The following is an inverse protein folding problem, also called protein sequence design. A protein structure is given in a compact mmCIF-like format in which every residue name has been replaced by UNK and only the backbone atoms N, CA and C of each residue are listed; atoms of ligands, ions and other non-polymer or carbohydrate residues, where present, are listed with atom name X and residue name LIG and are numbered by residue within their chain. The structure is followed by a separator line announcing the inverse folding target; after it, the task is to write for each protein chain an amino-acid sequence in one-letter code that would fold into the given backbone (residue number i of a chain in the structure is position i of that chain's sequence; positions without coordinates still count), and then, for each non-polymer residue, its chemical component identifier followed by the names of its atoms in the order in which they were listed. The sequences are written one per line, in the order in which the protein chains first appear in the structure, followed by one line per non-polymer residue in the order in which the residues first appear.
data_IF_940703786057
#
_entry.id   IF_940703786057
#
_cell.length_a   1.000
_cell.length_b   1.000
_cell.length_c   1.000
_cell.angle_alpha   90.00
_cell.angle_beta   90.00
_cell.angle_gamma   90.00
#
_symmetry.space_group_name_H-M   'P 1'
#
loop_
_entity.id
_entity.type
_entity.pdbx_description
1 polymer ?
#
# COMPACT_ATOMS: atom_id res chain seq x y z
N UNK A 1 -4.18 11.68 36.93
CA UNK A 1 -5.40 12.03 36.05
C UNK A 1 -5.00 11.28 34.73
N UNK A 2 -6.07 10.59 33.84
CA UNK A 2 -5.50 9.85 32.73
C UNK A 2 -5.55 10.83 31.94
N UNK A 3 -4.79 11.43 30.92
CA UNK A 3 -4.44 12.02 30.03
C UNK A 3 -5.88 12.42 28.50
N UNK A 4 -6.72 12.68 28.63
CA UNK A 4 -7.72 12.42 27.58
C UNK A 4 -7.18 12.30 26.19
N UNK A 5 -7.37 10.64 26.12
CA UNK A 5 -7.40 10.21 24.11
C UNK A 5 -8.23 10.95 23.21
N UNK A 6 -6.84 11.87 22.38
CA UNK A 6 -7.34 12.64 21.22
C UNK A 6 -8.64 11.55 20.08
N UNK A 7 -9.75 11.97 20.85
CA UNK A 7 -10.86 11.50 19.76
C UNK A 7 -10.79 12.11 18.38
N UNK A 8 -10.28 11.42 17.30
CA UNK A 8 -9.93 11.38 16.00
C UNK A 8 -11.41 11.25 15.41
N UNK A 9 -11.84 12.21 14.31
CA UNK A 9 -12.95 12.12 13.63
C UNK A 9 -12.59 11.20 12.38
N UNK A 10 -13.33 10.44 11.58
CA UNK A 10 -12.73 9.69 10.46
C UNK A 10 -12.40 10.04 9.53
N UNK A 11 -12.41 11.71 9.46
CA UNK A 11 -11.66 12.06 8.23
C UNK A 11 -10.15 12.46 8.50
N UNK A 12 -9.89 12.62 9.82
CA UNK A 12 -8.31 12.80 10.03
C UNK A 12 -7.57 10.96 10.16
N UNK A 13 -8.58 10.37 10.72
CA UNK A 13 -8.32 9.08 10.33
C UNK A 13 -7.79 8.43 8.67
N UNK A 14 -8.74 9.14 8.23
CA UNK A 14 -8.80 8.91 6.71
C UNK A 14 -7.43 9.62 6.08
N UNK A 15 -7.16 10.87 6.55
CA UNK A 15 -5.72 11.75 6.08
C UNK A 15 -4.40 10.99 6.88
N UNK A 16 -4.32 10.63 7.91
CA UNK A 16 -3.43 9.94 8.54
C UNK A 16 -3.16 8.40 7.34
N UNK A 17 -4.59 7.71 7.35
CA UNK A 17 -4.25 6.15 5.88
C UNK A 17 -3.70 6.76 5.22
N UNK A 18 -4.03 7.74 4.22
CA UNK A 18 -3.65 8.73 3.27
C UNK A 18 -1.81 8.98 3.54
N UNK A 19 -1.59 9.28 4.11
CA UNK A 19 -0.38 9.53 4.21
C UNK A 19 0.41 7.92 4.58
N UNK A 20 0.04 6.98 5.19
CA UNK A 20 0.67 6.04 5.86
C UNK A 20 0.53 5.15 4.50
N UNK A 21 -0.20 5.07 3.89
CA UNK A 21 -0.60 3.92 3.24
C UNK A 21 -0.61 4.52 1.62
N UNK A 22 0.35 5.44 1.56
CA UNK A 22 1.14 6.34 0.44
C UNK A 22 -0.06 6.57 -0.63
N UNK A 23 -1.17 6.43 -0.53
CA UNK A 23 -2.49 6.88 -1.45
C UNK A 23 -2.59 8.04 -1.86
N UNK A 24 -1.17 9.03 -1.93
CA UNK A 24 -1.24 10.18 -2.51
C UNK A 24 0.10 10.36 -3.74
N UNK A 25 -0.29 11.19 -4.85
CA UNK A 25 0.72 11.17 -5.76
C UNK A 25 1.81 11.31 -5.55
N UNK A 26 2.58 12.03 -4.31
CA UNK A 26 3.72 12.52 -3.94
C UNK A 26 4.65 11.62 -3.14
N UNK A 27 3.54 10.33 -2.54
CA UNK A 27 3.95 9.59 -1.92
C UNK A 27 4.27 8.21 -2.41
N UNK A 28 3.62 8.05 -3.53
CA UNK A 28 4.04 6.72 -4.48
C UNK A 28 5.00 6.05 -4.47
N UNK A 29 5.00 4.55 -4.55
CA UNK A 29 5.97 3.60 -4.88
C UNK A 29 6.09 3.80 -5.91
N UNK A 30 7.35 3.70 -6.10
CA UNK A 30 7.99 4.11 -7.67
C UNK A 30 8.98 2.72 -8.11
N UNK A 31 9.19 1.67 -7.38
CA UNK A 31 10.36 1.27 -7.23
C UNK A 31 10.92 0.16 -5.58
N UNK A 32 11.62 -0.67 -6.29
CA UNK A 32 12.49 -1.64 -5.10
C UNK A 32 12.63 -1.05 -3.66
N UNK A 33 13.48 0.04 -3.65
CA UNK A 33 13.89 0.71 -2.49
C UNK A 33 12.22 1.23 -1.87
N UNK A 34 11.38 1.83 -2.55
CA UNK A 34 10.30 2.91 -1.89
C UNK A 34 9.45 1.82 -1.70
N UNK A 35 9.33 0.44 -2.17
CA UNK A 35 8.19 -0.09 -1.49
C UNK A 35 8.66 -1.10 -0.51
N UNK A 36 9.71 -2.04 -0.67
CA UNK A 36 11.10 -1.76 0.82
C UNK A 36 10.12 -1.23 1.79
N UNK A 37 10.59 0.42 2.01
CA UNK A 37 10.29 1.34 3.08
C UNK A 37 8.93 1.23 3.20
N UNK A 38 7.60 1.31 2.39
CA UNK A 38 6.57 1.02 2.72
C UNK A 38 6.10 0.01 3.14
N UNK A 39 6.79 -1.21 2.91
CA UNK A 39 6.62 -2.70 3.67
C UNK A 39 6.98 -2.74 5.26
N UNK A 40 8.03 -2.16 5.05
CA UNK A 40 8.37 -1.70 6.61
C UNK A 40 7.71 -0.58 7.44
N UNK A 41 7.23 0.63 7.08
CA UNK A 41 6.09 1.39 7.41
C UNK A 41 5.13 0.50 7.81
N UNK A 42 4.20 0.21 7.32
CA UNK A 42 3.07 -0.60 7.60
C UNK A 42 2.90 -2.01 7.73
N UNK A 43 4.02 -2.70 7.87
CA UNK A 43 4.30 -4.31 8.77
C UNK A 43 3.86 -5.38 7.72
N UNK A 44 2.64 -5.40 7.03
CA UNK A 44 2.32 -6.35 6.30
C UNK A 44 0.96 -5.39 4.97
N UNK A 45 1.09 -5.72 3.87
CA UNK A 45 0.15 -5.37 3.03
C UNK A 45 -0.88 -6.78 2.12
N UNK A 46 -2.04 -6.22 1.59
CA UNK A 46 -2.18 -7.01 0.49
C UNK A 46 -1.35 -6.42 -0.98
N UNK A 47 -1.07 -7.33 -1.83
CA UNK A 47 -0.98 -6.97 -3.20
C UNK A 47 -1.34 -6.09 -4.34
N UNK A 48 -2.55 -6.78 -4.61
CA UNK A 48 -3.45 -6.01 -5.36
C UNK A 48 -4.74 -5.52 -5.65
N UNK A 49 -5.54 -5.60 -4.46
CA UNK A 49 -6.75 -4.68 -3.62
C UNK A 49 -6.51 -4.86 -1.86
N UNK A 50 -7.20 -4.00 -1.86
CA UNK A 50 -7.59 -3.79 -0.25
C UNK A 50 -8.69 -4.52 0.26
N UNK A 51 -9.62 -4.79 -0.60
CA UNK A 51 -11.02 -5.14 -0.37
C UNK A 51 -11.67 -4.66 0.16
N UNK A 52 -11.50 -3.30 -0.13
CA UNK A 52 -12.18 -2.41 0.95
C UNK A 52 -11.63 -1.96 2.23
N UNK A 53 -10.91 -3.18 2.96
CA UNK A 53 -10.70 -2.66 4.16
C UNK A 53 -9.77 -1.61 4.48
N UNK A 54 -9.60 -1.31 5.56
CA UNK A 54 -8.87 -0.27 6.01
C UNK A 54 -7.39 -0.75 6.40
N UNK A 55 -6.92 -1.90 5.10
CA UNK A 55 -5.30 -2.48 5.54
C UNK A 55 -4.34 -1.82 3.91
N UNK A 56 -3.48 -1.93 4.23
CA UNK A 56 -2.38 -1.16 3.03
C UNK A 56 -2.41 -2.32 2.01
N UNK A 57 -1.94 -1.77 1.22
CA UNK A 57 -1.98 -2.13 -0.44
C UNK A 57 -1.17 -1.85 -1.34
N UNK A 58 -0.13 -2.78 -1.79
CA UNK A 58 1.06 -2.42 -2.48
C UNK A 58 0.83 -1.85 -3.75
N UNK A 59 -0.36 -2.21 -4.80
CA UNK A 59 -1.09 -1.57 -5.24
C UNK A 59 -1.53 -0.37 -5.52
N UNK A 60 -2.39 -0.34 -4.22
CA UNK A 60 -2.64 1.59 -4.15
C UNK A 60 -1.69 2.24 -3.77
N UNK A 61 -0.27 2.06 -3.30
CA UNK A 61 0.36 2.55 -2.90
C UNK A 61 1.31 2.84 -4.01
N UNK A 62 1.40 2.16 -5.01
CA UNK A 62 2.05 1.94 -5.97
C UNK A 62 1.04 3.15 -7.23
N UNK A 63 -0.03 2.83 -7.15
CA UNK A 63 -1.37 3.98 -7.78
C UNK A 63 -1.30 5.41 -7.62
N UNK A 64 -0.88 5.49 -5.98
CA UNK A 64 -0.52 6.80 -5.37
C UNK A 64 -1.61 7.58 -5.25
N UNK A 65 -2.76 6.28 -4.98
CA UNK A 65 -4.20 7.50 -4.85
C UNK A 65 -5.11 6.43 -4.46
N UNK A 66 -5.94 7.22 -3.68
CA UNK A 66 -7.07 6.58 -2.42
C UNK A 66 -7.87 5.13 -3.12
N UNK A 67 -8.32 5.39 -4.38
CA UNK A 67 -9.56 4.52 -4.58
C UNK A 67 -8.91 4.51 -6.59
N UNK A 68 -7.68 3.55 -6.82
CA UNK A 68 -7.56 3.24 -7.74
C UNK A 68 -8.44 2.45 -8.54
N UNK A 69 -8.89 2.92 -9.69
CA UNK A 69 -9.52 2.11 -10.44
C UNK A 69 -9.04 1.06 -11.39
N UNK A 70 -9.59 -0.16 -11.02
CA UNK A 70 -8.81 -1.59 -11.89
C UNK A 70 -9.53 -0.77 -13.39
N UNK A 71 -7.85 -1.26 -14.14
CA UNK A 71 -7.82 -0.99 -15.37
C UNK A 71 -8.14 -1.95 -16.18
N UNK A 72 -9.08 -1.74 -17.46
CA UNK A 72 -9.54 -2.60 -17.90
C UNK A 72 -8.88 -3.47 -18.81
N UNK A 73 -6.92 -3.39 -19.44
CA UNK A 73 -6.38 -3.90 -19.58
C UNK A 73 -4.95 -4.28 -18.94
N UNK A 74 -5.10 -5.48 -18.27
CA UNK A 74 -4.29 -5.30 -17.16
C UNK A 74 -2.78 -5.56 -17.53
N UNK A 75 -2.69 -6.21 -18.17
CA UNK A 75 -1.04 -6.55 -19.19
C UNK A 75 0.03 -5.46 -19.48
N UNK A 76 -1.22 -4.59 -19.75
CA UNK A 76 -0.29 -3.06 -20.19
C UNK A 76 -0.16 -2.27 -19.25
N UNK A 77 -0.97 -2.33 -18.01
CA UNK A 77 -0.75 -1.31 -17.10
C UNK A 77 0.54 -1.12 -16.43
N UNK A 78 1.32 0.41 -16.13
CA UNK A 78 2.18 -0.01 -15.82
C UNK A 78 2.04 0.06 -13.97
N UNK A 79 1.10 0.30 -13.90
CA UNK A 79 0.82 0.38 -11.96
C UNK A 79 0.93 -1.08 -11.48
N UNK A 80 0.28 -2.24 -12.44
CA UNK A 80 -0.31 -3.46 -12.11
C UNK A 80 0.97 -4.16 -12.97
N UNK A 81 2.15 -3.86 -13.31
CA UNK A 81 3.09 -4.26 -14.30
C UNK A 81 4.43 -4.26 -12.70
N UNK A 82 4.49 -2.96 -12.73
CA UNK A 82 5.35 -2.27 -11.68
C UNK A 82 4.47 -3.32 -10.10
N UNK A 83 3.57 -3.74 -9.72
CA UNK A 83 3.13 -3.94 -8.29
C UNK A 83 3.88 -5.46 -8.74
N UNK A 84 3.31 -6.41 -9.30
CA UNK A 84 3.89 -7.58 -9.77
C UNK A 84 5.45 -7.68 -9.97
N UNK A 85 6.10 -6.66 -10.45
CA UNK A 85 7.86 -6.92 -10.57
C UNK A 85 7.89 -7.04 -8.69
N UNK A 86 7.46 -6.00 -8.32
CA UNK A 86 7.88 -6.10 -6.89
C UNK A 86 7.62 -6.99 -6.12
N UNK A 87 6.41 -7.35 -6.15
CA UNK A 87 5.90 -8.82 -5.30
C UNK A 87 6.42 -10.33 -5.42
N UNK A 88 7.55 -9.55 -6.95
CA UNK A 88 8.44 -10.84 -7.08
C UNK A 88 9.69 -10.50 -6.54
N UNK A 89 10.11 -8.94 -6.74
CA UNK A 89 11.70 -8.76 -6.53
C UNK A 89 12.17 -8.79 -4.95
N UNK A 90 10.96 -8.80 -4.20
CA UNK A 90 11.33 -8.62 -3.07
C UNK A 90 11.69 -9.69 -2.00
N UNK A 91 10.30 -10.64 -2.34
CA UNK A 91 10.80 -11.97 -1.74
C UNK A 91 12.00 -12.86 -2.24
N UNK A 92 12.18 -12.20 -3.42
CA UNK A 92 13.26 -13.19 -4.73
C UNK A 92 14.80 -12.53 -3.67
N UNK A 93 14.66 -11.66 -2.95
CA UNK A 93 15.94 -11.04 -2.06
C UNK A 93 15.72 -11.29 -0.80
N UNK A 94 14.88 -12.31 -0.32
CA UNK A 94 14.48 -12.61 0.93
C UNK A 94 13.90 -11.16 1.92
N UNK A 95 13.62 -10.39 1.53
CA UNK A 95 13.33 -8.97 2.09
C UNK A 95 12.08 -8.92 2.57
N UNK A 96 11.24 -9.39 1.72
CA UNK A 96 10.01 -9.44 2.64
C UNK A 96 9.33 -11.17 2.33
N UNK A 97 7.89 -11.35 2.99
CA UNK A 97 7.11 -12.97 2.46
C UNK A 97 5.87 -12.28 2.09
N UNK A 98 6.07 -13.32 0.74
CA UNK A 98 4.78 -13.27 0.06
C UNK A 98 4.09 -14.46 0.33
N UNK A 99 2.69 -14.87 0.78
CA UNK A 99 1.90 -15.80 1.03
C UNK A 99 0.45 -15.78 1.53
N UNK A 100 -0.43 -16.86 1.81
CA UNK A 100 -1.76 -16.85 2.14
C UNK A 100 -1.55 -16.46 3.61
N UNK A 101 -1.94 -16.00 4.44
CA UNK A 101 -2.70 -16.36 5.68
C UNK A 101 -3.58 -16.43 6.10
N UNK A 102 -3.38 -17.91 7.46
CA UNK A 102 -4.05 -18.84 7.73
C UNK A 102 -5.20 -18.95 8.74
#
# INVERSE_FOLDING_TARGET
MPVPRPVLTRQEIEAWRDRAFRRLPHLKVRGERSALRFVDDVGFCFTLSDFGLPVASLYVAVCGRRHPRWPKHTHHDPEIGLTWDLKDRLPAKRLTYYGKLL
#
